data_IF_946664173203
#
_entry.id   IF_946664173203
#
_cell.length_a   1.000
_cell.length_b   1.000
_cell.length_c   1.000
_cell.angle_alpha   90.00
_cell.angle_beta   90.00
_cell.angle_gamma   90.00
#
_symmetry.space_group_name_H-M   'P 1'
#
loop_
_entity.id
_entity.type
_entity.pdbx_description
1 polymer ?
#
# COMPACT_ATOMS: atom_id res chain seq x y z
N UNK A 1 37.04 18.60 16.24
CA UNK A 1 36.25 19.23 15.12
C UNK A 1 34.44 19.08 14.89
N UNK A 2 33.45 19.77 14.56
CA UNK A 2 32.05 18.37 14.36
C UNK A 2 31.57 19.12 13.01
N UNK A 3 31.37 18.26 11.91
CA UNK A 3 31.51 17.96 10.87
C UNK A 3 29.68 17.77 10.85
N UNK A 4 29.41 19.90 10.10
CA UNK A 4 28.02 19.53 9.46
C UNK A 4 27.60 18.78 8.29
N UNK A 5 26.23 18.18 8.15
CA UNK A 5 25.65 17.09 7.05
C UNK A 5 25.94 17.47 5.98
N UNK A 6 25.78 18.93 5.12
CA UNK A 6 25.35 19.28 4.28
C UNK A 6 25.99 19.99 3.30
N UNK A 7 27.43 20.51 3.67
CA UNK A 7 28.40 21.55 3.07
C UNK A 7 28.97 20.32 2.25
N UNK A 8 29.89 19.05 3.23
CA UNK A 8 31.05 18.93 3.08
C UNK A 8 30.48 17.51 2.60
N UNK A 9 29.56 17.24 1.99
CA UNK A 9 29.15 15.95 1.54
C UNK A 9 29.92 16.06 -0.30
N UNK A 10 30.37 16.94 -0.28
CA UNK A 10 31.16 17.70 -1.73
C UNK A 10 32.68 17.99 -1.81
N UNK A 11 32.99 18.00 -0.64
CA UNK A 11 34.68 18.55 -0.64
C UNK A 11 35.19 17.73 -1.33
N UNK A 12 36.68 17.78 -1.93
CA UNK A 12 37.12 17.12 -2.58
C UNK A 12 38.63 17.07 -1.57
N UNK A 13 38.43 17.83 -0.69
CA UNK A 13 39.26 18.13 0.46
C UNK A 13 39.26 16.91 1.55
N UNK A 14 40.64 17.10 2.54
CA UNK A 14 40.42 16.73 3.89
C UNK A 14 40.33 17.81 4.87
N UNK A 15 39.35 18.22 5.23
CA UNK A 15 39.33 19.56 6.05
C UNK A 15 40.18 19.63 6.93
N UNK A 16 39.92 18.34 7.72
CA UNK A 16 40.92 18.26 9.21
C UNK A 16 42.57 17.90 8.83
N UNK A 17 42.64 17.91 7.59
CA UNK A 17 44.33 18.11 7.20
C UNK A 17 44.81 19.64 6.55
N UNK A 18 43.68 19.89 6.35
CA UNK A 18 43.87 21.49 5.80
C UNK A 18 43.71 22.39 7.19
N UNK A 19 43.31 21.93 8.27
CA UNK A 19 43.29 22.78 9.55
C UNK A 19 44.31 22.49 10.21
N UNK A 20 45.22 21.38 10.21
CA UNK A 20 46.20 21.24 10.93
C UNK A 20 47.14 21.84 10.08
N UNK A 21 46.99 21.48 8.75
CA UNK A 21 48.59 21.70 8.27
C UNK A 21 48.86 23.92 9.08
N UNK A 22 47.84 24.40 8.32
CA UNK A 22 47.46 25.63 9.29
C UNK A 22 47.58 26.39 10.92
N UNK A 23 47.91 25.13 11.72
CA UNK A 23 48.40 25.08 13.06
C UNK A 23 49.67 24.16 13.45
N UNK A 24 50.40 25.29 13.85
CA UNK A 24 51.90 24.17 14.20
C UNK A 24 51.39 23.87 15.61
N UNK A 25 51.14 22.56 15.71
CA UNK A 25 50.95 21.36 16.27
C UNK A 25 51.99 20.25 16.03
N UNK A 26 52.46 20.18 16.93
CA UNK A 26 53.70 18.70 17.35
C UNK A 26 53.17 17.44 17.49
N UNK A 27 51.81 17.31 17.33
CA UNK A 27 51.74 16.14 17.31
C UNK A 27 49.86 15.92 16.99
N UNK A 28 49.33 16.01 15.49
CA UNK A 28 48.21 16.34 14.80
C UNK A 28 47.10 15.59 15.15
N UNK A 29 47.25 14.00 15.54
CA UNK A 29 46.28 13.51 15.92
C UNK A 29 46.38 12.91 17.39
N UNK A 30 47.31 13.30 18.05
CA UNK A 30 46.95 13.34 19.68
C UNK A 30 46.48 14.36 20.39
N UNK A 31 45.91 15.86 19.68
CA UNK A 31 45.34 16.87 20.21
C UNK A 31 44.29 17.29 19.35
N UNK A 32 43.70 16.51 18.57
CA UNK A 32 42.00 16.51 18.08
C UNK A 32 41.74 15.47 18.16
N UNK A 33 40.25 15.77 18.77
CA UNK A 33 39.02 14.81 18.35
C UNK A 33 38.10 15.09 17.25
N UNK A 34 37.86 13.87 16.32
CA UNK A 34 36.62 14.46 15.32
C UNK A 34 35.62 13.76 16.22
N UNK A 35 34.47 14.13 16.01
CA UNK A 35 33.12 14.23 16.44
C UNK A 35 32.43 13.87 15.51
N UNK A 36 31.68 13.04 14.98
CA UNK A 36 30.68 12.79 13.69
C UNK A 36 29.73 12.48 14.08
N UNK A 37 28.04 13.28 13.80
CA UNK A 37 27.44 13.15 14.34
C UNK A 37 25.96 12.68 13.44
N UNK A 38 25.69 11.87 13.29
CA UNK A 38 24.81 11.21 12.00
C UNK A 38 22.93 10.50 13.24
N UNK A 39 21.86 10.79 12.07
CA UNK A 39 20.61 10.53 12.90
C UNK A 39 20.71 9.02 13.01
N UNK A 40 21.76 8.09 12.29
CA UNK A 40 22.07 6.30 12.83
C UNK A 40 22.94 6.35 13.93
N UNK A 41 23.55 6.98 14.68
CA UNK A 41 24.77 6.88 15.11
C UNK A 41 23.87 6.12 16.36
N UNK A 42 22.99 6.07 17.03
CA UNK A 42 22.06 5.18 17.92
C UNK A 42 21.91 3.92 17.38
N UNK A 43 22.42 3.59 16.18
CA UNK A 43 21.73 1.86 15.94
C UNK A 43 23.50 1.65 15.29
N UNK A 44 24.19 2.24 14.38
CA UNK A 44 25.51 2.03 14.14
C UNK A 44 26.38 3.74 14.51
N UNK A 45 27.24 3.24 15.99
CA UNK A 45 27.67 4.15 16.39
C UNK A 45 29.12 5.00 14.67
N UNK A 46 29.42 6.34 14.77
CA UNK A 46 29.72 6.30 14.10
C UNK A 46 31.55 6.56 14.32
N UNK A 47 31.82 5.97 15.66
CA UNK A 47 33.01 6.27 15.98
C UNK A 47 33.60 4.36 15.58
N UNK A 48 32.44 3.63 15.45
CA UNK A 48 32.67 1.98 15.18
C UNK A 48 33.25 2.07 13.84
N UNK A 49 32.98 3.11 12.82
CA UNK A 49 33.81 3.31 11.23
C UNK A 49 34.84 2.94 10.96
N UNK A 50 35.30 2.12 10.29
CA UNK A 50 36.84 2.53 10.45
C UNK A 50 37.64 3.38 9.64
N UNK A 51 36.64 3.89 8.25
CA UNK A 51 36.40 4.91 7.72
C UNK A 51 37.12 6.34 8.56
N UNK A 52 36.83 6.35 9.59
CA UNK A 52 36.96 7.54 10.35
C UNK A 52 38.56 7.77 10.79
N UNK A 53 39.14 6.20 10.98
CA UNK A 53 40.14 6.37 11.24
C UNK A 53 41.56 6.35 10.36
N UNK A 54 40.68 6.34 8.71
CA UNK A 54 41.87 6.66 7.44
C UNK A 54 41.47 8.27 7.36
N UNK A 55 40.14 8.64 7.86
CA UNK A 55 40.29 10.18 7.70
C UNK A 55 41.07 10.82 8.52
N UNK A 56 41.52 10.88 9.47
CA UNK A 56 42.02 11.42 10.78
C UNK A 56 43.80 10.93 10.26
N UNK A 57 43.59 9.63 9.20
CA UNK A 57 45.02 10.11 8.74
C UNK A 57 45.50 10.57 7.59
N UNK A 58 44.74 11.29 7.12
CA UNK A 58 44.49 12.01 5.66
C UNK A 58 44.46 11.34 4.37
N UNK A 59 44.19 10.34 4.23
CA UNK A 59 43.64 9.24 3.22
C UNK A 59 41.98 9.54 2.68
N UNK A 60 41.57 9.71 3.40
CA UNK A 60 40.19 10.16 2.88
C UNK A 60 40.11 11.54 2.82
N UNK A 61 39.16 12.29 1.63
CA UNK A 61 38.50 13.21 1.35
C UNK A 61 37.24 13.26 2.68
N UNK A 62 36.30 14.63 2.55
CA UNK A 62 35.21 14.47 3.41
C UNK A 62 34.19 13.66 2.78
N UNK A 63 33.98 14.13 1.19
CA UNK A 63 33.33 13.24 0.75
C UNK A 63 33.07 11.52 0.82
N UNK A 64 34.36 11.36 0.68
CA UNK A 64 34.57 9.84 0.46
C UNK A 64 34.37 9.48 2.10
N UNK A 65 34.68 10.00 3.38
CA UNK A 65 34.19 9.49 4.78
C UNK A 65 33.02 9.78 4.41
N UNK A 66 32.07 10.57 4.05
CA UNK A 66 30.81 11.18 4.21
C UNK A 66 29.95 9.33 3.42
N UNK A 67 30.55 9.12 2.39
CA UNK A 67 30.13 7.72 1.53
C UNK A 67 30.26 7.17 2.26
N UNK A 68 31.56 6.08 2.72
CA UNK A 68 31.90 4.88 3.17
C UNK A 68 30.90 4.89 4.65
N UNK A 69 30.65 5.91 5.48
CA UNK A 69 30.56 6.04 6.79
C UNK A 69 29.04 5.82 6.76
N UNK A 70 27.91 6.65 5.41
CA UNK A 70 26.56 6.33 5.29
C UNK A 70 26.27 5.12 4.69
N UNK A 71 27.37 4.24 3.80
CA UNK A 71 27.44 2.51 3.77
C UNK A 71 27.32 1.81 4.92
N UNK A 72 28.53 2.04 5.60
CA UNK A 72 28.64 1.27 7.15
C UNK A 72 27.45 1.32 7.51
N UNK A 73 27.49 2.55 8.15
CA UNK A 73 25.91 2.42 9.10
C UNK A 73 24.83 2.04 8.39
N UNK A 74 24.18 1.88 7.14
CA UNK A 74 23.43 1.78 6.42
C UNK A 74 23.18 0.18 6.59
N UNK A 75 24.34 -0.59 6.37
CA UNK A 75 24.32 -2.20 6.56
C UNK A 75 24.79 -2.47 7.96
N UNK A 76 24.86 -1.95 8.82
CA UNK A 76 25.23 -2.13 10.17
C UNK A 76 23.46 -2.33 11.04
N UNK A 77 23.52 -1.14 10.42
CA UNK A 77 21.72 -0.49 11.67
C UNK A 77 20.17 -1.78 10.86
N UNK A 78 20.62 -2.13 9.24
CA UNK A 78 20.00 -3.36 8.87
C UNK A 78 20.08 -4.34 9.18
N UNK A 79 21.42 -4.84 9.77
CA UNK A 79 21.88 -6.13 10.34
C UNK A 79 21.58 -6.19 11.97
N UNK A 80 20.90 -4.87 12.69
CA UNK A 80 20.54 -4.61 13.45
C UNK A 80 19.00 -5.28 14.21
N UNK A 81 18.37 -5.26 15.29
CA UNK A 81 17.13 -5.77 15.99
C UNK A 81 15.95 -4.46 15.05
N UNK A 82 16.61 -3.61 14.58
CA UNK A 82 15.37 -2.16 14.79
C UNK A 82 14.93 -2.48 13.48
N UNK A 83 13.43 -2.16 13.51
CA UNK A 83 12.64 -2.67 12.79
C UNK A 83 12.08 -1.13 11.47
N UNK A 84 12.19 -1.33 10.44
CA UNK A 84 11.48 -0.18 9.88
C UNK A 84 12.32 -0.26 8.24
N UNK A 85 12.53 1.19 7.99
CA UNK A 85 12.66 1.78 6.94
C UNK A 85 14.10 3.00 7.13
N UNK A 86 15.24 2.12 6.36
CA UNK A 86 16.74 3.37 6.55
C UNK A 86 17.11 4.09 5.01
N UNK A 87 16.71 5.31 5.67
CA UNK A 87 16.97 6.70 4.10
C UNK A 87 17.31 8.02 5.30
N UNK A 88 19.02 7.80 5.45
CA UNK A 88 18.96 8.40 6.08
C UNK A 88 18.80 8.83 7.50
N UNK A 89 17.84 8.46 7.78
CA UNK A 89 17.09 8.05 8.95
C UNK A 89 17.14 6.89 9.12
N UNK A 90 16.27 6.77 10.61
CA UNK A 90 15.46 5.65 10.49
C UNK A 90 13.95 6.13 11.07
N UNK A 91 13.03 5.37 9.87
CA UNK A 91 11.52 5.45 10.44
C UNK A 91 11.01 4.33 10.59
N UNK A 92 9.92 3.93 11.54
CA UNK A 92 9.21 2.95 11.91
C UNK A 92 8.52 2.73 10.54
N UNK A 93 7.85 1.57 10.54
CA UNK A 93 6.70 1.11 9.29
C UNK A 93 5.58 2.72 9.45
N UNK A 94 5.22 3.05 10.89
CA UNK A 94 3.79 3.91 10.65
C UNK A 94 4.24 5.43 10.15
N UNK A 95 5.80 5.86 10.73
CA UNK A 95 6.42 7.07 10.26
C UNK A 95 6.38 6.67 8.87
N UNK A 96 6.99 5.84 8.35
CA UNK A 96 7.07 5.35 6.81
C UNK A 96 5.87 5.68 5.90
N UNK A 97 5.08 5.07 6.30
CA UNK A 97 3.50 5.29 5.85
C UNK A 97 2.88 6.85 5.80
N UNK A 98 2.65 7.01 6.92
CA UNK A 98 2.67 8.31 7.17
C UNK A 98 4.04 9.54 6.41
N UNK A 99 4.81 9.28 6.24
CA UNK A 99 5.81 9.97 5.63
C UNK A 99 5.04 10.19 3.97
N UNK A 100 4.65 9.09 3.62
CA UNK A 100 4.26 8.59 1.77
C UNK A 100 2.95 9.07 1.63
N UNK A 101 2.41 9.43 2.83
CA UNK A 101 0.67 9.58 2.81
C UNK A 101 -0.11 7.84 2.03
N UNK A 102 0.88 6.93 2.53
CA UNK A 102 0.24 5.84 2.14
C UNK A 102 -1.02 5.34 2.31
N UNK A 103 -2.47 4.84 1.35
CA UNK A 103 -3.35 4.64 1.73
C UNK A 103 -3.25 3.46 0.79
N UNK A 104 -4.58 2.52 1.34
CA UNK A 104 -5.21 1.60 0.31
C UNK A 104 -4.74 0.63 0.40
N UNK A 105 -4.24 -0.17 -0.74
CA UNK A 105 -3.47 -1.54 -1.48
C UNK A 105 -1.97 -0.84 -1.02
N UNK A 106 -1.53 0.16 -0.95
CA UNK A 106 0.08 0.47 -0.65
C UNK A 106 0.15 0.86 1.10
N UNK A 107 -0.77 1.29 1.49
CA UNK A 107 -0.34 1.01 2.98
C UNK A 107 -0.32 -0.35 3.40
N UNK A 108 -1.29 -1.18 2.96
CA UNK A 108 -1.17 -2.67 3.12
C UNK A 108 0.14 -3.46 2.77
N UNK A 109 0.45 -3.08 1.64
CA UNK A 109 1.36 -3.62 0.84
C UNK A 109 2.73 -3.12 1.84
N UNK A 110 2.73 -1.98 1.83
CA UNK A 110 4.28 -1.55 3.00
C UNK A 110 3.97 -1.90 4.01
N UNK A 111 2.53 -2.70 4.81
CA UNK A 111 2.94 -3.24 6.39
C UNK A 111 3.16 -4.25 6.02
N UNK A 112 2.51 -5.10 5.37
CA UNK A 112 3.07 -6.48 5.27
C UNK A 112 4.32 -7.02 4.54
N UNK A 113 5.10 -6.30 3.11
CA UNK A 113 6.06 -6.09 3.07
C UNK A 113 7.09 -5.82 5.05
N UNK A 114 6.88 -4.61 5.10
CA UNK A 114 7.88 -4.52 6.67
C UNK A 114 7.63 -5.91 7.73
N UNK A 115 6.59 -6.06 8.24
CA UNK A 115 6.40 -6.59 9.58
C UNK A 115 6.95 -8.63 9.08
N UNK A 116 6.96 -8.82 7.52
CA UNK A 116 7.74 -9.76 7.41
C UNK A 116 9.19 -10.05 7.15
N UNK A 117 9.99 -8.69 6.98
CA UNK A 117 11.19 -8.74 6.91
C UNK A 117 12.09 -8.43 8.21
N UNK A 118 13.38 -9.39 8.51
CA UNK A 118 13.53 -9.37 10.05
C UNK A 118 14.90 -7.81 9.47
N UNK A 119 14.65 -6.84 10.48
CA UNK A 119 15.52 -5.91 10.95
C UNK A 119 15.07 -4.67 9.76
N UNK A 120 15.60 -3.81 9.67
CA UNK A 120 15.49 -2.83 8.69
C UNK A 120 15.58 -2.82 7.40
N UNK A 121 14.95 -2.35 6.21
CA UNK A 121 14.87 -2.12 4.90
C UNK A 121 15.51 -0.82 4.69
N UNK A 122 17.29 -1.21 4.23
CA UNK A 122 18.07 -0.02 3.89
C UNK A 122 17.06 0.60 1.73
N UNK A 123 16.88 1.94 2.14
CA UNK A 123 16.63 2.09 0.77
C UNK A 123 17.16 3.29 0.06
N UNK A 124 17.81 3.35 -1.34
CA UNK A 124 18.05 5.09 -1.62
C UNK A 124 17.14 6.25 -1.62
N UNK A 125 16.24 5.28 -2.45
CA UNK A 125 14.99 6.20 -2.37
C UNK A 125 14.09 6.35 -1.83
N UNK A 126 13.78 7.19 -0.80
CA UNK A 126 11.93 6.66 -0.03
C UNK A 126 11.03 7.04 -0.79
N UNK A 127 11.13 5.27 -0.69
CA UNK A 127 9.38 5.49 -1.83
C UNK A 127 9.07 3.92 -1.86
N UNK A 128 8.13 3.43 -1.88
CA UNK A 128 7.79 2.03 -1.52
C UNK A 128 7.94 1.23 -2.77
N UNK A 129 8.24 1.86 -4.05
CA UNK A 129 8.81 0.94 -4.75
C UNK A 129 10.36 0.40 -4.51
N UNK A 130 11.10 1.42 -3.81
CA UNK A 130 12.39 0.80 -3.28
C UNK A 130 12.28 -0.36 -2.20
N UNK A 131 11.57 -0.18 -1.39
CA UNK A 131 11.48 -0.80 -0.26
C UNK A 131 10.63 -2.14 -1.02
N UNK A 132 9.77 -2.25 -1.70
CA UNK A 132 9.38 -3.56 -2.48
C UNK A 132 10.58 -4.07 -3.41
N UNK A 133 11.06 -3.46 -4.00
CA UNK A 133 12.12 -3.84 -4.68
C UNK A 133 13.69 -4.73 -3.70
N UNK A 134 13.64 -4.17 -2.42
CA UNK A 134 14.54 -4.33 -1.67
C UNK A 134 13.99 -5.86 -1.02
N UNK A 135 12.87 -5.73 -0.50
CA UNK A 135 12.18 -6.86 0.12
C UNK A 135 12.13 -7.71 -1.22
N UNK A 136 11.93 -7.78 -2.43
CA UNK A 136 11.30 -8.86 -3.28
C UNK A 136 12.08 -10.12 -2.82
N UNK A 137 13.16 -10.34 -3.08
CA UNK A 137 13.45 -12.08 -3.14
C UNK A 137 13.13 -12.65 -1.54
N UNK A 138 13.14 -11.82 -0.44
CA UNK A 138 13.66 -12.30 1.29
C UNK A 138 11.96 -12.57 1.08
N UNK A 139 10.86 -11.17 1.05
CA UNK A 139 9.65 -11.76 1.37
C UNK A 139 8.48 -11.62 0.45
N UNK A 140 9.09 -10.38 -0.70
CA UNK A 140 7.88 -9.93 -1.93
C UNK A 140 7.40 -10.85 -2.90
N UNK A 141 8.10 -11.80 -2.86
CA UNK A 141 7.80 -13.15 -4.09
C UNK A 141 6.78 -13.81 -3.15
N UNK A 142 7.09 -14.22 -2.14
CA UNK A 142 6.06 -14.69 -1.26
C UNK A 142 4.75 -14.17 -1.18
N UNK A 143 5.01 -13.23 -0.48
CA UNK A 143 3.95 -12.31 -0.78
C UNK A 143 3.14 -11.95 -2.13
N UNK A 144 3.71 -12.19 -3.21
CA UNK A 144 3.08 -12.46 -4.09
C UNK A 144 2.06 -13.19 -4.45
N UNK A 145 2.94 -14.50 -3.78
CA UNK A 145 2.76 -16.02 -3.99
C UNK A 145 1.11 -16.36 -2.98
N UNK A 146 1.22 -15.71 -1.71
CA UNK A 146 -0.03 -15.63 -1.06
C UNK A 146 -1.36 -15.20 -1.56
N UNK A 147 -0.97 -13.70 -2.28
CA UNK A 147 -2.20 -13.13 -2.58
C UNK A 147 -2.76 -13.96 -4.33
N UNK A 148 -1.97 -15.36 -4.50
CA UNK A 148 -2.79 -16.24 -6.18
C UNK A 148 -1.83 -15.20 -7.14
N UNK A 149 -0.48 -14.41 -7.17
CA UNK A 149 0.46 -13.89 -7.84
C UNK A 149 1.10 -15.18 -8.42
N UNK A 150 2.13 -14.53 -9.49
CA UNK A 150 3.43 -15.03 -10.04
C UNK A 150 4.28 -14.70 -10.66
N UNK A 151 5.46 -14.39 -9.94
CA UNK A 151 6.68 -13.63 -10.51
C UNK A 151 6.95 -13.50 -11.91
N UNK A 152 6.99 -12.35 -12.64
CA UNK A 152 7.21 -11.91 -13.80
C UNK A 152 8.23 -10.76 -14.30
N UNK A 153 8.61 -10.18 -15.03
CA UNK A 153 9.20 -8.87 -15.37
C UNK A 153 9.06 -7.71 -15.30
N UNK A 154 8.05 -7.53 -14.72
CA UNK A 154 7.37 -6.05 -13.98
C UNK A 154 8.19 -5.58 -12.75
N UNK A 155 7.62 -4.11 -12.54
CA UNK A 155 8.41 -3.71 -11.33
C UNK A 155 7.53 -4.69 -10.01
N UNK A 156 8.20 -4.88 -8.62
CA UNK A 156 7.93 -5.71 -8.13
C UNK A 156 6.53 -5.04 -7.32
N UNK A 157 6.46 -4.06 -7.30
CA UNK A 157 5.49 -3.21 -6.42
C UNK A 157 3.66 -3.17 -7.12
N UNK A 158 4.29 -2.85 -8.51
CA UNK A 158 3.23 -3.33 -10.04
C UNK A 158 2.52 -4.68 -9.69
N UNK A 159 3.22 -5.82 -9.12
CA UNK A 159 3.12 -6.96 -9.34
C UNK A 159 2.07 -7.07 -8.19
N UNK A 160 2.87 -6.73 -7.00
CA UNK A 160 1.91 -6.96 -5.53
C UNK A 160 0.73 -5.88 -5.97
N UNK A 161 0.37 -4.72 -6.30
CA UNK A 161 -0.38 -4.55 -6.45
C UNK A 161 -1.97 -5.32 -7.27
N UNK A 162 -1.58 -5.55 -8.24
CA UNK A 162 -2.52 -6.14 -9.17
C UNK A 162 -2.67 -7.70 -8.54
N UNK A 163 -1.84 -8.42 -7.86
CA UNK A 163 -2.01 -9.51 -7.26
C UNK A 163 -3.16 -9.52 -5.79
N UNK A 164 -2.68 -8.40 -4.79
CA UNK A 164 -3.80 -7.77 -4.21
C UNK A 164 -4.74 -7.41 -4.78
N UNK A 165 -5.44 -6.87 -5.47
CA UNK A 165 -6.54 -6.05 -5.83
C UNK A 165 -7.08 -7.34 -6.53
N UNK A 166 -6.54 -8.28 -7.26
CA UNK A 166 -7.22 -9.76 -7.85
C UNK A 166 -7.70 -10.70 -6.23
N UNK A 167 -6.62 -10.93 -5.29
CA UNK A 167 -6.71 -11.79 -4.40
C UNK A 167 -8.74 -10.92 -3.41
N UNK A 168 -8.44 -9.58 -3.09
CA UNK A 168 -9.46 -9.04 -2.68
C UNK A 168 -10.87 -8.85 -3.40
N UNK A 169 -10.70 -9.38 -4.68
CA UNK A 169 -11.71 -9.73 -5.58
C UNK A 169 -12.50 -10.96 -5.50
N UNK A 170 -11.40 -11.37 -5.21
CA UNK A 170 -11.55 -12.89 -4.90
C UNK A 170 -12.13 -13.52 -3.68
N UNK A 171 -11.55 -12.62 -2.61
CA UNK A 171 -12.17 -13.09 -1.36
C UNK A 171 -13.86 -12.83 -1.43
N UNK A 172 -14.04 -11.38 -1.82
CA UNK A 172 -15.49 -10.96 -1.60
C UNK A 172 -16.13 -11.58 -2.86
N UNK A 173 -15.79 -12.38 -3.76
CA UNK A 173 -16.59 -13.07 -4.62
C UNK A 173 -16.59 -14.73 -3.34
N UNK A 174 -15.72 -15.30 -2.95
CA UNK A 174 -15.57 -16.30 -2.46
C UNK A 174 -16.67 -16.54 -1.11
N UNK A 175 -17.10 -14.99 -0.76
CA UNK A 175 -18.24 -15.05 0.51
C UNK A 175 -19.51 -15.29 -0.01
N UNK A 176 -19.77 -15.45 -1.15
CA UNK A 176 -21.30 -15.73 -1.97
C UNK A 176 -20.91 -17.01 -2.45
N UNK A 177 -22.22 -17.67 -2.36
CA UNK A 177 -22.74 -19.10 -3.28
C UNK A 177 -22.67 -18.87 -4.90
N UNK A 178 -22.39 -19.97 -5.29
CA UNK A 178 -22.47 -20.00 -6.49
C UNK A 178 -23.70 -20.42 -6.82
N UNK A 179 -24.54 -19.53 -7.45
CA UNK A 179 -25.88 -19.99 -7.60
C UNK A 179 -26.57 -20.32 -9.32
N UNK A 180 -26.84 -21.26 -9.52
CA UNK A 180 -27.37 -21.98 -10.62
C UNK A 180 -28.11 -20.23 -11.81
N UNK A 181 -28.47 -20.96 -12.63
CA UNK A 181 -29.37 -20.56 -13.66
C UNK A 181 -30.65 -19.87 -13.02
N UNK A 182 -30.46 -18.40 -12.64
CA UNK A 182 -31.60 -17.67 -11.83
C UNK A 182 -32.28 -17.15 -12.75
N UNK A 183 -33.71 -16.84 -12.88
CA UNK A 183 -34.85 -15.81 -13.21
C UNK A 183 -33.95 -14.66 -13.34
N UNK A 184 -34.64 -13.15 -14.50
CA UNK A 184 -33.92 -12.05 -14.69
C UNK A 184 -33.64 -11.29 -13.45
N UNK A 185 -34.76 -11.22 -13.08
CA UNK A 185 -34.64 -10.40 -11.15
C UNK A 185 -33.74 -10.69 -10.39
N UNK A 186 -33.81 -12.25 -10.13
CA UNK A 186 -32.89 -12.61 -8.90
C UNK A 186 -31.12 -12.31 -9.54
N UNK A 187 -31.37 -13.12 -11.04
CA UNK A 187 -30.27 -12.86 -11.98
C UNK A 187 -29.22 -11.63 -12.00
N UNK A 188 -30.90 -10.17 -12.00
CA UNK A 188 -29.38 -9.12 -11.99
C UNK A 188 -29.75 -8.28 -10.74
N UNK A 189 -29.95 -8.92 -9.13
CA UNK A 189 -29.43 -8.70 -8.18
C UNK A 189 -28.61 -9.33 -7.48
N UNK A 190 -28.23 -10.33 -8.20
CA UNK A 190 -26.88 -10.96 -7.77
C UNK A 190 -25.82 -10.83 -8.62
N UNK A 191 -25.64 -10.25 -9.96
CA UNK A 191 -24.84 -9.48 -10.38
C UNK A 191 -25.02 -8.22 -10.16
N UNK A 192 -25.59 -7.27 -9.95
CA UNK A 192 -25.22 -6.14 -8.91
C UNK A 192 -24.63 -6.71 -7.73
N UNK A 193 -24.71 -6.90 -6.50
CA UNK A 193 -24.36 -6.94 -5.07
C UNK A 193 -22.76 -7.83 -5.59
N UNK A 194 -22.35 -9.00 -6.62
CA UNK A 194 -21.27 -8.73 -7.18
C UNK A 194 -20.02 -7.74 -7.89
N UNK A 195 -20.76 -7.47 -8.61
CA UNK A 195 -20.42 -5.86 -8.86
C UNK A 195 -19.91 -4.81 -8.21
N UNK A 196 -20.87 -4.77 -6.62
CA UNK A 196 -20.60 -4.04 -5.70
C UNK A 196 -19.40 -4.72 -4.75
N UNK A 197 -19.86 -5.62 -4.45
CA UNK A 197 -18.52 -6.34 -4.02
C UNK A 197 -17.09 -6.13 -4.04
N UNK A 198 -16.95 -6.46 -5.85
CA UNK A 198 -15.86 -6.04 -6.52
C UNK A 198 -15.29 -4.73 -7.04
N UNK A 199 -16.19 -3.27 -6.52
CA UNK A 199 -16.00 -2.23 -6.90
C UNK A 199 -16.42 -2.24 -8.43
N UNK A 200 -16.94 -2.75 -9.10
CA UNK A 200 -16.54 -2.37 -10.64
C UNK A 200 -17.76 -1.41 -10.94
N UNK A 201 -18.38 -0.21 -10.47
CA UNK A 201 -19.59 0.48 -10.52
C UNK A 201 -19.43 0.94 -12.22
N UNK A 202 -18.38 0.77 -12.94
CA UNK A 202 -18.71 1.15 -14.30
C UNK A 202 -19.76 0.14 -14.99
N UNK A 203 -19.19 -0.72 -14.62
CA UNK A 203 -20.04 -2.22 -15.69
C UNK A 203 -21.64 -1.87 -14.42
N UNK A 204 -21.66 -2.15 -13.31
CA UNK A 204 -22.83 -1.85 -12.63
C UNK A 204 -23.60 -1.05 -13.28
N UNK A 205 -22.88 0.28 -13.46
CA UNK A 205 -24.22 1.39 -13.81
C UNK A 205 -24.56 1.30 -15.61
N UNK A 206 -23.45 0.33 -16.44
CA UNK A 206 -24.37 -0.30 -17.37
C UNK A 206 -25.37 -1.17 -17.18
N UNK A 207 -25.38 -2.42 -16.36
CA UNK A 207 -25.93 -3.16 -16.11
C UNK A 207 -27.41 -2.89 -15.33
N UNK A 208 -27.82 -1.43 -14.77
CA UNK A 208 -28.58 -0.59 -14.07
C UNK A 208 -28.77 0.08 -15.14
N UNK A 209 -28.44 0.80 -15.77
CA UNK A 209 -29.00 1.27 -17.25
C UNK A 209 -30.07 -0.07 -17.92
N UNK A 210 -29.52 -0.89 -18.48
CA UNK A 210 -30.20 -2.00 -19.13
C UNK A 210 -31.31 -2.51 -18.47
N UNK A 211 -31.28 -2.73 -17.15
CA UNK A 211 -32.23 -2.97 -16.87
C UNK A 211 -33.63 -1.49 -16.57
N UNK A 212 -33.20 -0.49 -16.32
CA UNK A 212 -33.95 0.35 -16.63
C UNK A 212 -35.09 0.32 -17.70
N UNK A 213 -35.34 -0.39 -18.81
CA UNK A 213 -35.90 -0.49 -19.99
C UNK A 213 -36.16 -1.73 -19.53
N UNK A 214 -36.40 -3.05 -18.98
CA UNK A 214 -36.74 -4.18 -18.59
C UNK A 214 -38.17 -4.16 -17.80
N UNK A 215 -38.23 -5.33 -17.19
CA UNK A 215 -39.32 -5.40 -16.53
C UNK A 215 -39.59 -4.41 -15.93
N UNK A 216 -41.04 -4.06 -14.71
CA UNK A 216 -41.14 -3.17 -13.77
C UNK A 216 -40.79 -3.28 -12.88
N UNK A 217 -40.63 -5.22 -12.16
CA UNK A 217 -39.55 -5.09 -11.03
C UNK A 217 -38.17 -5.01 -10.99
N UNK A 218 -37.68 -4.85 -12.18
CA UNK A 218 -36.31 -4.80 -12.92
C UNK A 218 -35.87 -3.35 -12.86
N UNK A 219 -36.91 -2.84 -13.28
CA UNK A 219 -36.52 -1.26 -13.01
C UNK A 219 -37.17 -0.77 -11.64
N UNK A 220 -37.92 -1.15 -10.93
CA UNK A 220 -38.06 -0.94 -9.64
C UNK A 220 -36.82 -1.60 -8.43
N UNK A 221 -35.95 -2.65 -8.98
CA UNK A 221 -34.77 -3.13 -8.26
C UNK A 221 -33.57 -2.12 -8.74
N UNK A 222 -33.65 -1.97 -10.10
CA UNK A 222 -32.22 -0.69 -10.71
C UNK A 222 -32.61 0.65 -10.01
N UNK A 223 -33.25 0.80 -9.95
CA UNK A 223 -33.90 2.32 -8.65
C UNK A 223 -33.18 1.97 -7.53
N UNK A 224 -33.59 1.32 -6.82
CA UNK A 224 -33.42 0.69 -5.30
C UNK A 224 -31.20 0.46 -5.17
N UNK A 225 -31.32 0.15 -6.40
CA UNK A 225 -29.46 -0.15 -5.95
C UNK A 225 -29.22 1.44 -6.08
N UNK A 226 -29.60 2.01 -7.53
CA UNK A 226 -29.07 3.78 -8.09
C UNK A 226 -29.32 4.16 -6.38
N UNK A 227 -30.00 4.21 -5.18
CA UNK A 227 -30.44 5.06 -4.20
C UNK A 227 -29.13 4.40 -3.23
N UNK A 228 -28.88 3.12 -2.97
CA UNK A 228 -28.08 2.49 -2.10
C UNK A 228 -26.61 3.00 -2.60
N UNK A 229 -26.07 3.25 -3.81
CA UNK A 229 -24.55 3.56 -3.93
C UNK A 229 -25.11 5.05 -4.43
N UNK A 230 -25.59 5.79 -3.73
CA UNK A 230 -26.16 7.23 -4.12
C UNK A 230 -25.44 7.60 -5.71
N UNK A 231 -25.84 7.18 -6.51
CA UNK A 231 -25.58 6.93 -7.94
C UNK A 231 -27.04 7.32 -8.63
N UNK A 232 -28.29 7.72 -7.75
CA UNK A 232 -29.87 8.36 -8.01
C UNK A 232 -29.36 9.11 -8.56
N UNK A 233 -28.64 10.21 -8.35
CA UNK A 233 -28.37 11.97 -8.74
C UNK A 233 -28.99 12.09 -10.63
N UNK A 234 -30.45 12.84 -10.98
CA UNK A 234 -30.10 13.18 -12.25
C UNK A 234 -30.98 11.92 -12.86
N UNK A 235 -30.93 10.92 -12.69
CA UNK A 235 -31.66 9.85 -13.30
C UNK A 235 -33.08 9.41 -12.64
N UNK A 236 -33.83 10.58 -12.07
CA UNK A 236 -35.15 10.15 -11.49
C UNK A 236 -36.29 10.24 -12.95
N UNK A 237 -36.12 11.31 -13.49
CA UNK A 237 -36.84 11.21 -14.90
C UNK A 237 -36.95 9.89 -15.83
N UNK A 238 -36.40 9.45 -15.39
CA UNK A 238 -36.10 7.58 -16.16
C UNK A 238 -36.90 6.76 -15.59
N UNK A 239 -37.24 7.29 -13.98
CA UNK A 239 -38.21 6.05 -13.33
C UNK A 239 -39.91 6.65 -13.18
N UNK A 240 -41.02 6.15 -13.73
CA UNK A 240 -42.39 6.07 -13.20
C UNK A 240 -42.23 6.22 -11.95
N UNK A 241 -43.39 7.01 -11.21
CA UNK A 241 -43.75 7.60 -9.97
C UNK A 241 -43.68 6.27 -9.30
N UNK A 242 -44.55 5.23 -9.89
CA UNK A 242 -44.91 3.63 -9.44
C UNK A 242 -43.84 2.81 -9.29
N UNK A 243 -42.74 2.89 -10.29
CA UNK A 243 -41.57 2.07 -9.85
C UNK A 243 -40.38 2.70 -8.63
N UNK A 244 -40.37 4.09 -8.30
CA UNK A 244 -40.01 4.64 -7.61
C UNK A 244 -40.27 4.05 -6.17
N UNK A 245 -41.92 4.12 -6.04
CA UNK A 245 -42.89 3.69 -5.02
C UNK A 245 -42.50 2.16 -4.53
N UNK A 246 -42.48 1.12 -5.56
CA UNK A 246 -42.18 -0.20 -5.40
C UNK A 246 -40.62 -0.54 -5.41
N UNK A 247 -39.47 0.15 -5.62
CA UNK A 247 -38.04 0.40 -5.37
C UNK A 247 -37.99 1.18 -3.48
N UNK A 248 -38.91 1.49 -3.41
CA UNK A 248 -38.71 1.75 -1.83
C UNK A 248 -38.88 0.87 -0.74
N UNK A 249 -39.92 0.14 -1.37
CA UNK A 249 -39.97 -1.42 -0.73
C UNK A 249 -39.16 -2.37 -0.73
N UNK A 250 -38.41 -2.09 -2.27
CA UNK A 250 -37.42 -3.69 -2.44
C UNK A 250 -35.89 -2.94 -1.59
N UNK A 251 -36.05 -2.01 -1.19
CA UNK A 251 -35.01 -1.08 -0.89
C UNK A 251 -34.16 -2.26 0.29
N UNK A 252 -34.47 -2.89 1.63
CA UNK A 252 -34.48 -2.94 2.76
C UNK A 252 -33.76 -4.44 2.16
N UNK A 253 -34.41 -4.38 1.65
CA UNK A 253 -34.49 -6.30 1.13
C UNK A 253 -33.15 -6.68 -0.05
N UNK A 254 -32.90 -5.71 -0.57
CA UNK A 254 -31.35 -5.54 -1.14
C UNK A 254 -30.68 -5.23 -0.65
N UNK A 255 -30.77 -3.87 0.25
CA UNK A 255 -29.53 -3.60 1.71
C UNK A 255 -29.18 -5.09 2.48
N UNK A 256 -30.09 -5.88 2.70
CA UNK A 256 -29.93 -7.04 3.33
C UNK A 256 -29.07 -8.22 2.23
N UNK A 257 -29.45 -8.49 1.32
CA UNK A 257 -28.80 -9.00 0.40
C UNK A 257 -27.64 -8.47 0.21
N UNK A 258 -26.95 -7.48 0.16
CA UNK A 258 -26.13 -6.99 -0.51
C UNK A 258 -25.20 -7.33 0.76
N UNK A 259 -25.40 -7.07 2.21
CA UNK A 259 -24.25 -7.52 3.34
C UNK A 259 -24.44 -8.69 3.47
N UNK A 260 -25.56 -9.65 2.98
CA UNK A 260 -25.68 -10.94 3.46
C UNK A 260 -24.18 -12.45 2.59
N UNK A 261 -23.96 -13.35 2.95
CA UNK A 261 -23.08 -14.23 3.19
C UNK A 261 -22.82 -15.33 3.34
N UNK A 262 -22.22 -16.68 2.43
CA UNK A 262 -22.81 -17.90 2.33
C UNK A 262 -24.34 -18.17 2.32
N UNK A 263 -25.25 -19.01 3.41
CA UNK A 263 -26.12 -19.86 3.02
C UNK A 263 -27.08 -18.45 2.99
N UNK A 264 -27.04 -17.44 4.41
CA UNK A 264 -28.14 -16.16 4.28
C UNK A 264 -28.26 -14.88 2.95
N UNK A 265 -26.88 -15.59 2.18
CA UNK A 265 -27.19 -14.85 0.57
C UNK A 265 -28.31 -15.42 -0.01
N UNK A 266 -28.65 -17.03 -0.35
CA UNK A 266 -29.65 -17.59 -0.79
C UNK A 266 -30.70 -17.17 -0.34
N UNK A 267 -31.05 -17.13 0.57
CA UNK A 267 -32.45 -17.05 1.67
C UNK A 267 -32.58 -15.58 1.44
N UNK A 268 -32.07 -14.70 1.47
CA UNK A 268 -31.62 -13.37 1.08
C UNK A 268 -32.39 -12.72 -0.87
N UNK A 269 -31.66 -13.65 -0.96
CA UNK A 269 -32.11 -13.60 -2.60
C UNK A 269 -33.70 -13.58 -2.96
N UNK A 270 -34.11 -15.15 -2.50
CA UNK A 270 -35.15 -15.73 -2.80
C UNK A 270 -36.20 -14.52 -2.05
N UNK A 271 -35.93 -14.38 -0.98
CA UNK A 271 -37.27 -12.99 -0.41
C UNK A 271 -36.67 -11.70 -1.08
N UNK A 272 -36.23 -11.40 -1.76
CA UNK A 272 -35.85 -10.26 -2.62
C UNK A 272 -36.82 -10.55 -4.11
N UNK A 273 -36.70 -11.71 -4.66
CA UNK A 273 -37.62 -12.29 -5.81
C UNK A 273 -38.76 -12.30 -4.95
N UNK A 274 -39.48 -13.05 -3.93
CA UNK A 274 -40.50 -13.04 -3.74
C UNK A 274 -41.58 -11.65 -3.46
N UNK A 275 -40.31 -10.89 -2.84
CA UNK A 275 -41.36 -9.42 -2.73
C UNK A 275 -41.51 -8.58 -3.98
N UNK A 276 -40.75 -9.44 -5.00
CA UNK A 276 -40.30 -8.32 -6.26
C UNK A 276 -41.40 -9.22 -7.26
N UNK A 277 -42.28 -9.82 -6.32
CA UNK A 277 -43.35 -11.08 -7.70
C UNK A 277 -42.70 -12.09 -8.65
N UNK A 278 -41.52 -12.13 -8.25
CA UNK A 278 -40.60 -13.06 -9.14
C UNK A 278 -40.78 -14.77 -8.80
N UNK A 279 -40.69 -15.77 -9.97
CA UNK A 279 -40.17 -16.74 -9.11
C UNK A 279 -38.77 -17.10 -9.08
N UNK A 280 -38.14 -17.99 -8.26
CA UNK A 280 -36.89 -18.40 -7.88
C UNK A 280 -36.00 -19.44 -8.32
#
# INVERSE_FOLDING_TARGET
MRLPAAGWRRSSRNSLMDVLEHQHAGDATADWEVEVMTPLDALAPATECPALDEYREGKLTDAKLWTQLGDWQREHAANGGAHGVIHGEMLTPDDFAARLSLSGHNARIARELLERHDGAVAVEALTLGAVAGATWKPHGQQLLVDWGGSADEREPLEQLRDALARAEMQDALAALPELGSLPPLPALADRAVRLLRTGRSEDLQRELAAAAEASHGERALAWAILRHTGSAGGREWQFAREVREFAEELQPAFETLAAAEGASYADALQRLAQLAGAEF
#
